data_IF_801245886490
#
_entry.id   IF_801245886490
#
_cell.length_a   1.000
_cell.length_b   1.000
_cell.length_c   1.000
_cell.angle_alpha   90.00
_cell.angle_beta   90.00
_cell.angle_gamma   90.00
#
_symmetry.space_group_name_H-M   'P 1'
#
loop_
_entity.id
_entity.type
_entity.pdbx_description
1 polymer ?
#
# COMPACT_ATOMS: atom_id res chain seq x y z
N UNK A 1 7.30 -10.43 16.95
CA UNK A 1 6.16 -9.94 17.49
C UNK A 1 4.96 -10.38 16.99
N UNK A 2 3.70 -9.87 17.80
CA UNK A 2 2.13 -10.64 17.09
C UNK A 2 2.00 -8.76 16.96
N UNK A 3 0.67 -9.28 15.71
CA UNK A 3 0.03 -7.71 15.26
C UNK A 3 -1.15 -7.98 15.28
N UNK A 4 -1.99 -6.92 16.22
CA UNK A 4 -3.43 -7.20 16.14
C UNK A 4 -4.04 -6.78 15.10
N UNK A 5 -3.58 -5.19 14.67
CA UNK A 5 -4.46 -4.74 13.83
C UNK A 5 -2.77 -4.12 12.76
N UNK A 6 -2.69 -4.17 11.47
CA UNK A 6 -2.40 -3.25 10.68
C UNK A 6 -3.11 -2.26 9.47
N UNK A 7 -2.13 -1.38 9.00
CA UNK A 7 -2.82 -0.53 8.31
C UNK A 7 -1.31 -0.51 6.99
N UNK A 8 -2.49 -0.03 6.08
CA UNK A 8 -2.08 0.40 4.24
C UNK A 8 -2.13 1.37 4.62
N UNK A 9 -0.94 2.47 4.27
CA UNK A 9 -1.49 3.98 3.80
C UNK A 9 -0.48 3.64 2.20
N UNK A 10 -1.65 4.64 1.18
CA UNK A 10 -1.01 4.68 -0.05
C UNK A 10 -0.19 6.10 -0.49
N UNK A 11 0.11 6.77 -0.78
CA UNK A 11 0.54 8.36 -1.25
C UNK A 11 0.74 8.00 -2.61
N UNK A 12 0.13 8.79 -3.48
CA UNK A 12 -0.29 8.63 -4.96
C UNK A 12 0.19 10.22 -5.89
N UNK A 13 1.53 10.42 -6.37
CA UNK A 13 2.14 11.00 -6.75
C UNK A 13 2.40 10.70 -8.10
N UNK A 14 2.37 12.14 -9.18
CA UNK A 14 2.39 12.26 -10.36
C UNK A 14 3.24 11.19 -11.19
N UNK A 15 4.31 11.30 -10.67
CA UNK A 15 5.93 10.27 -10.94
C UNK A 15 5.53 8.55 -10.07
N UNK A 16 5.19 8.90 -8.85
CA UNK A 16 5.41 7.96 -8.30
C UNK A 16 4.33 7.44 -7.03
N UNK A 17 3.99 6.17 -7.04
CA UNK A 17 2.99 5.83 -6.05
C UNK A 17 3.52 4.69 -5.12
N UNK A 18 3.49 5.16 -3.75
CA UNK A 18 4.24 4.89 -2.26
C UNK A 18 3.27 4.07 -1.99
N UNK A 19 4.10 2.80 -1.36
CA UNK A 19 3.00 2.29 0.20
C UNK A 19 3.75 1.61 0.53
N UNK A 20 2.97 1.57 1.78
CA UNK A 20 3.68 0.69 3.34
C UNK A 20 2.21 0.00 4.30
N UNK A 21 2.90 -0.81 4.74
CA UNK A 21 2.52 -1.56 5.65
C UNK A 21 2.73 -0.96 6.94
N UNK A 22 2.07 -1.27 8.03
CA UNK A 22 2.80 -0.04 9.18
C UNK A 22 2.11 -0.97 10.43
N UNK A 23 2.63 -0.89 11.62
CA UNK A 23 1.83 -1.12 13.08
C UNK A 23 0.87 0.14 13.72
N UNK A 24 0.44 -0.37 14.74
CA UNK A 24 -0.23 0.55 15.43
C UNK A 24 0.72 1.60 15.84
N UNK A 25 2.09 1.61 15.92
CA UNK A 25 3.18 2.50 16.35
C UNK A 25 3.48 3.29 15.13
N UNK A 26 3.05 3.47 14.25
CA UNK A 26 3.80 3.80 12.57
C UNK A 26 5.09 2.80 12.49
N UNK A 27 5.34 1.89 12.72
CA UNK A 27 6.67 1.23 12.11
C UNK A 27 6.16 0.97 10.88
N UNK A 28 7.04 0.98 9.82
CA UNK A 28 7.15 0.18 8.59
C UNK A 28 7.48 -0.97 8.31
N UNK A 29 6.87 -1.80 8.63
CA UNK A 29 6.94 -3.36 8.16
C UNK A 29 7.77 -4.03 6.98
N UNK A 30 6.82 -2.80 5.80
CA UNK A 30 7.10 -2.94 4.29
C UNK A 30 6.79 -2.27 3.78
N UNK A 31 7.49 -1.77 2.37
CA UNK A 31 6.97 -0.66 1.79
C UNK A 31 6.90 -0.85 0.12
N UNK A 32 6.32 -0.12 -0.83
CA UNK A 32 6.49 -0.70 -2.30
C UNK A 32 6.72 0.73 -2.80
N UNK A 33 7.56 1.06 -4.15
CA UNK A 33 7.44 2.38 -4.43
C UNK A 33 7.53 1.88 -6.42
N UNK A 34 6.56 2.33 -6.96
CA UNK A 34 6.46 2.13 -8.30
C UNK A 34 6.22 3.20 -9.24
N UNK A 35 6.50 3.52 -10.56
CA UNK A 35 6.14 4.58 -11.49
C UNK A 35 4.34 4.65 -11.43
N UNK A 36 4.02 6.14 -11.19
CA UNK A 36 2.33 6.50 -11.05
C UNK A 36 1.87 5.86 -12.62
N UNK A 37 2.59 5.47 -13.67
CA UNK A 37 2.67 6.02 -14.81
C UNK A 37 0.97 6.66 -15.47
N UNK A 38 0.68 8.10 -14.79
CA UNK A 38 -0.33 8.80 -15.32
C UNK A 38 -0.77 9.05 -16.59
N UNK A 39 -0.06 9.05 -17.64
CA UNK A 39 0.10 8.34 -18.72
C UNK A 39 -1.04 7.54 -19.74
N UNK A 40 -1.66 6.73 -18.87
CA UNK A 40 -2.42 5.68 -19.02
C UNK A 40 -3.77 5.78 -18.59
N UNK A 41 -4.02 7.13 -17.78
CA UNK A 41 -5.59 7.64 -17.41
C UNK A 41 -6.06 6.89 -16.02
N UNK A 42 -6.83 7.59 -15.30
CA UNK A 42 -7.33 7.17 -14.30
C UNK A 42 -7.37 5.26 -13.63
N UNK A 43 -8.12 4.69 -14.65
CA UNK A 43 -8.50 2.59 -14.35
C UNK A 43 -6.99 2.56 -14.41
N UNK A 44 -5.98 3.02 -15.37
CA UNK A 44 -4.54 2.72 -15.19
C UNK A 44 -3.70 2.84 -14.11
N UNK A 45 -3.82 3.74 -13.46
CA UNK A 45 -3.23 4.50 -11.94
C UNK A 45 -4.33 3.65 -10.73
N UNK A 46 -5.55 3.90 -11.23
CA UNK A 46 -6.04 3.05 -10.30
C UNK A 46 -6.38 1.33 -9.65
N UNK A 47 -5.79 0.88 -11.20
CA UNK A 47 -5.03 -1.10 -11.27
C UNK A 47 -4.29 -1.05 -10.63
N UNK A 48 -3.01 -0.20 -10.76
CA UNK A 48 -2.09 0.01 -10.12
C UNK A 48 -1.77 0.15 -8.54
N UNK A 49 -2.63 1.27 -8.08
CA UNK A 49 -2.52 1.61 -6.89
C UNK A 49 -3.24 0.04 -5.81
N UNK A 50 -4.68 -0.81 -6.82
CA UNK A 50 -5.00 -1.73 -6.27
C UNK A 50 -3.67 -3.15 -6.43
N UNK A 51 -3.21 -2.87 -7.38
CA UNK A 51 -2.03 -4.11 -7.07
C UNK A 51 -0.92 -3.81 -5.93
N UNK A 52 -0.65 -2.72 -4.86
CA UNK A 52 0.40 -2.04 -4.53
C UNK A 52 -0.30 -2.65 -3.21
N UNK A 53 -1.71 -2.14 -3.11
CA UNK A 53 -2.44 -2.24 -1.90
C UNK A 53 -2.71 -3.77 -1.53
N UNK A 54 -2.92 -4.77 -2.45
CA UNK A 54 -2.98 -6.23 -2.72
C UNK A 54 -1.65 -7.01 -2.25
N UNK A 55 -0.64 -6.45 -3.00
CA UNK A 55 0.79 -6.75 -2.77
C UNK A 55 0.91 -6.66 -0.87
N UNK A 56 0.65 -5.57 -0.43
CA UNK A 56 0.54 -4.84 0.87
C UNK A 56 -0.04 -6.11 1.73
N UNK A 57 -1.18 -6.11 1.89
CA UNK A 57 -2.62 -6.96 2.23
C UNK A 57 -1.99 -8.44 2.37
N UNK A 58 -1.12 -8.44 1.15
CA UNK A 58 -1.18 -10.19 1.27
C UNK A 58 0.45 -10.67 2.33
N UNK A 59 1.10 -9.43 2.53
CA UNK A 59 2.00 -9.90 4.03
C UNK A 59 1.76 -9.88 4.78
N UNK A 60 0.29 -9.47 5.36
CA UNK A 60 -0.26 -9.55 6.53
C UNK A 60 -0.50 -10.74 7.06
N UNK A 61 -0.96 -11.62 6.36
CA UNK A 61 -1.25 -13.45 6.77
C UNK A 61 -2.73 -12.82 7.24
N UNK A 62 -3.23 -12.99 8.04
CA UNK A 62 -4.59 -13.48 8.97
C UNK A 62 -4.58 -12.05 9.89
N UNK A 63 -3.71 -11.00 10.07
CA UNK A 63 -3.38 -9.66 10.62
C UNK A 63 -5.01 -8.67 10.04
N UNK A 64 -5.61 -8.46 10.08
CA UNK A 64 -6.60 -7.23 9.92
C UNK A 64 -5.82 -6.06 9.24
N UNK A 65 -6.58 -5.52 7.98
CA UNK A 65 -5.75 -4.19 7.59
C UNK A 65 -6.64 -3.46 7.00
N UNK A 66 -6.76 -2.20 7.65
CA UNK A 66 -7.20 -0.80 7.50
C UNK A 66 -6.29 -0.26 6.69
N UNK A 67 -7.10 0.73 5.96
CA UNK A 67 -6.48 1.44 4.90
C UNK A 67 -6.77 2.96 5.17
N UNK A 68 -5.83 3.86 4.92
CA UNK A 68 -5.77 5.62 4.90
C UNK A 68 -5.35 5.96 3.43
#
# INVERSE_FOLDING_TARGET
MVYNELFVGIDLGGTTLKGALVDLEGQILEEKSIPTEVDGGVEHVMSRMMGVIRYLVSLAGKVPVTGV
#
